data_IF_031033621224
#
_entry.id   IF_031033621224
#
_cell.length_a   1.000
_cell.length_b   1.000
_cell.length_c   1.000
_cell.angle_alpha   90.00
_cell.angle_beta   90.00
_cell.angle_gamma   90.00
#
_symmetry.space_group_name_H-M   'P 1'
#
loop_
_entity.id
_entity.type
_entity.pdbx_description
1 polymer ?
#
# COMPACT_ATOMS: atom_id res chain seq x y z
N UNK A 1 7.10 -1.22 -14.12
CA UNK A 1 5.77 -1.46 -12.71
C UNK A 1 4.79 -1.85 -13.10
N UNK A 2 4.69 -3.40 -12.94
CA UNK A 2 3.64 -4.27 -12.63
C UNK A 2 3.40 -4.63 -11.78
N UNK A 3 3.58 -4.21 -10.68
CA UNK A 3 2.91 -4.59 -9.62
C UNK A 3 1.82 -3.53 -9.29
N UNK A 4 1.70 -2.31 -9.31
CA UNK A 4 0.49 -1.50 -9.21
C UNK A 4 -0.69 -1.86 -10.05
N UNK A 5 -0.55 -2.43 -11.55
CA UNK A 5 -1.40 -2.63 -12.30
C UNK A 5 -1.99 -3.78 -12.25
N UNK A 6 -1.70 -5.14 -11.22
CA UNK A 6 -1.84 -5.94 -10.82
C UNK A 6 -2.71 -5.89 -9.23
N UNK A 7 -2.47 -5.07 -8.81
CA UNK A 7 -2.98 -4.83 -6.98
C UNK A 7 -4.28 -4.23 -7.30
N UNK A 8 -4.51 -3.60 -8.61
CA UNK A 8 -6.11 -3.07 -8.72
C UNK A 8 -6.15 -2.72 -9.75
N UNK A 9 -7.69 -2.13 -10.39
CA UNK A 9 -7.92 -0.64 -11.65
C UNK A 9 -7.14 -0.13 -11.76
N UNK A 10 -6.84 0.49 -12.25
CA UNK A 10 -6.79 2.55 -12.13
C UNK A 10 -7.65 3.52 -12.14
N UNK A 11 -7.78 4.31 -11.65
CA UNK A 11 -9.26 4.74 -11.32
C UNK A 11 -8.67 6.50 -11.59
N UNK A 12 -9.06 7.29 -12.81
CA UNK A 12 -8.75 8.54 -12.48
C UNK A 12 -9.65 9.58 -10.98
N UNK A 13 -8.90 10.43 -10.51
CA UNK A 13 -9.87 11.33 -9.74
C UNK A 13 -10.26 11.87 -10.45
N UNK A 14 -9.86 12.77 -11.77
CA UNK A 14 -10.92 13.48 -12.35
C UNK A 14 -11.71 13.04 -13.59
N UNK A 15 -13.19 13.65 -13.95
CA UNK A 15 -13.85 13.16 -14.52
C UNK A 15 -15.20 12.87 -14.03
N UNK A 16 -16.38 12.53 -14.66
CA UNK A 16 -17.31 11.69 -13.96
C UNK A 16 -17.46 11.00 -12.99
N UNK A 17 -18.15 11.11 -11.56
CA UNK A 17 -18.02 10.19 -10.46
C UNK A 17 -18.54 8.89 -10.71
N UNK A 18 -17.74 8.30 -10.78
CA UNK A 18 -18.15 6.36 -10.83
C UNK A 18 -18.45 6.21 -9.63
N UNK A 19 -20.17 5.71 -9.92
CA UNK A 19 -21.36 5.80 -8.30
C UNK A 19 -20.79 4.59 -7.65
N UNK A 20 -20.55 3.82 -8.46
CA UNK A 20 -19.99 2.96 -7.75
C UNK A 20 -19.13 2.76 -6.39
N UNK A 21 -17.91 3.67 -6.64
CA UNK A 21 -16.58 3.69 -6.33
C UNK A 21 -16.78 4.95 -4.91
N UNK A 22 -16.47 4.06 -3.49
CA UNK A 22 -16.12 5.24 -2.44
C UNK A 22 -14.74 5.64 -2.36
N UNK A 23 -14.66 6.50 -3.20
CA UNK A 23 -12.95 7.46 -3.45
C UNK A 23 -13.15 8.73 -2.19
N UNK A 24 -12.23 8.67 -0.54
CA UNK A 24 -11.95 9.68 -0.14
C UNK A 24 -10.73 10.42 -0.05
N UNK A 25 -10.36 10.48 -1.82
CA UNK A 25 -9.24 11.38 -2.10
C UNK A 25 -9.89 12.72 -2.86
N UNK A 26 -9.31 13.46 -2.69
CA UNK A 26 -9.30 15.05 -3.16
C UNK A 26 -9.01 15.13 -4.48
N UNK A 27 -9.91 15.63 -5.63
CA UNK A 27 -9.75 15.94 -7.21
C UNK A 27 -9.18 17.11 -6.99
N UNK A 28 -8.67 17.71 -8.10
CA UNK A 28 -8.02 18.97 -8.96
C UNK A 28 -6.83 18.96 -8.26
N UNK A 29 -6.21 17.39 -8.74
CA UNK A 29 -4.90 16.99 -8.63
C UNK A 29 -4.54 17.28 -6.99
N UNK A 30 -5.20 17.35 -5.91
CA UNK A 30 -4.85 17.39 -5.12
C UNK A 30 -3.34 16.37 -4.25
N UNK A 31 -4.62 15.42 -4.69
CA UNK A 31 -4.12 13.67 -4.49
C UNK A 31 -3.33 12.99 -5.48
N UNK A 32 -3.21 13.78 -6.17
CA UNK A 32 -2.90 12.84 -7.85
C UNK A 32 -3.91 13.03 -8.73
N UNK A 33 -3.37 12.33 -9.66
CA UNK A 33 -4.74 12.44 -10.88
C UNK A 33 -5.18 10.94 -11.30
N UNK A 34 -4.93 9.94 -10.35
CA UNK A 34 -5.33 8.56 -10.52
C UNK A 34 -5.57 7.65 -8.94
N UNK A 35 -5.86 6.78 -8.58
CA UNK A 35 -5.63 6.01 -7.65
C UNK A 35 -5.75 4.27 -8.03
N UNK A 36 -5.87 3.63 -7.48
CA UNK A 36 -5.68 2.15 -7.83
C UNK A 36 -7.20 1.41 -6.68
N UNK A 37 -8.23 1.11 -7.05
CA UNK A 37 -9.36 0.06 -6.61
C UNK A 37 -9.14 -1.17 -6.98
N UNK A 38 -9.93 -1.87 -5.87
CA UNK A 38 -9.92 -2.99 -6.28
C UNK A 38 -10.91 -3.54 -5.37
N UNK A 39 -11.84 -4.54 -5.97
CA UNK A 39 -12.95 -4.65 -5.37
C UNK A 39 -13.72 -6.06 -6.17
N UNK A 40 -14.43 -6.76 -4.88
CA UNK A 40 -15.46 -7.96 -5.72
C UNK A 40 -17.11 -7.76 -5.17
N UNK A 41 -16.99 -8.58 -5.23
CA UNK A 41 -18.86 -8.67 -4.48
C UNK A 41 -19.37 -8.59 -2.67
N UNK A 42 -18.55 -8.59 -2.48
CA UNK A 42 -18.53 -8.41 -0.71
C UNK A 42 -17.77 -7.10 -0.39
N UNK A 43 -16.56 -6.39 -0.92
CA UNK A 43 -15.63 -5.25 -0.06
C UNK A 43 -14.77 -4.38 -1.43
N UNK A 44 -14.85 -3.29 -1.19
CA UNK A 44 -13.86 -2.57 -1.83
C UNK A 44 -12.73 -2.07 -1.20
N UNK A 45 -11.63 -2.10 -1.94
CA UNK A 45 -9.86 -1.43 -1.13
C UNK A 45 -9.93 -0.26 -2.29
N UNK A 46 -9.64 1.12 -1.86
CA UNK A 46 -9.06 1.72 -1.86
C UNK A 46 -7.70 2.08 -1.52
N UNK A 47 -6.62 2.07 -2.82
CA UNK A 47 -5.05 2.51 -2.27
C UNK A 47 -4.56 3.72 -2.28
N UNK A 48 -3.93 4.15 -1.03
CA UNK A 48 -3.44 5.26 -1.21
C UNK A 48 -1.96 5.72 -1.59
N UNK A 49 -2.07 5.56 -2.95
CA UNK A 49 -0.09 4.85 -3.22
C UNK A 49 0.91 6.60 -2.93
N UNK A 50 1.53 6.53 -2.67
CA UNK A 50 2.46 7.72 -2.12
C UNK A 50 3.02 8.18 -3.34
N UNK A 51 3.11 7.40 -4.33
CA UNK A 51 4.16 7.77 -5.95
C UNK A 51 2.74 8.48 -6.89
N UNK A 52 1.14 7.88 -6.70
CA UNK A 52 0.70 8.89 -7.58
C UNK A 52 0.23 9.80 -6.95
N UNK A 53 0.23 10.27 -5.54
CA UNK A 53 0.08 11.92 -4.75
C UNK A 53 1.12 12.35 -5.11
N UNK A 54 1.31 13.90 -6.04
CA UNK A 54 2.03 15.22 -5.43
C UNK A 54 3.10 14.97 -4.76
N UNK A 55 4.13 15.31 -4.88
CA UNK A 55 5.07 16.06 -3.79
C UNK A 55 5.33 17.46 -4.50
N UNK A 56 5.13 18.67 -3.10
CA UNK A 56 5.84 20.10 -2.89
C UNK A 56 6.70 20.32 -2.49
N UNK A 57 7.55 21.16 -3.19
CA UNK A 57 8.67 22.17 -2.44
C UNK A 57 7.78 22.86 -1.13
N UNK A 58 6.51 23.39 -1.13
CA UNK A 58 6.34 24.31 -0.19
C UNK A 58 5.80 23.00 1.17
N UNK A 59 6.00 21.45 0.73
CA UNK A 59 5.12 20.71 1.83
C UNK A 59 6.64 19.63 1.83
N UNK A 60 7.71 20.22 1.76
CA UNK A 60 9.03 18.95 2.24
C UNK A 60 8.62 18.04 2.62
N UNK A 61 8.04 18.15 3.80
CA UNK A 61 7.99 16.81 4.75
C UNK A 61 6.69 16.21 4.22
N UNK A 62 6.35 16.21 2.63
CA UNK A 62 4.89 15.11 2.84
C UNK A 62 3.95 15.47 2.99
N UNK A 63 3.13 16.09 4.34
CA UNK A 63 2.52 16.16 5.03
C UNK A 63 1.07 15.59 4.57
N UNK A 64 0.63 16.48 3.01
CA UNK A 64 -0.43 16.02 2.49
C UNK A 64 -0.73 14.15 2.59
N UNK A 65 0.78 13.56 2.04
CA UNK A 65 0.53 11.86 1.25
C UNK A 65 0.44 11.40 3.06
N UNK A 66 0.84 12.07 3.95
CA UNK A 66 1.05 11.42 4.89
C UNK A 66 -0.51 11.13 5.87
N UNK A 67 -1.21 12.58 5.26
CA UNK A 67 -2.50 13.00 6.49
C UNK A 67 -3.63 11.04 5.77
N UNK A 68 -3.16 10.94 4.60
CA UNK A 68 -3.55 9.31 4.56
C UNK A 68 -3.11 8.26 4.84
N UNK A 69 -1.85 8.24 4.23
CA UNK A 69 -0.90 6.89 4.37
C UNK A 69 -0.55 6.64 6.25
N UNK A 70 -0.34 7.49 6.45
CA UNK A 70 -0.13 7.53 8.33
C UNK A 70 -0.99 7.17 9.07
N UNK A 71 -2.56 7.20 8.95
CA UNK A 71 -3.86 7.23 8.78
C UNK A 71 -4.50 5.76 8.90
N UNK A 72 -3.88 5.49 7.43
CA UNK A 72 -4.15 3.61 6.98
C UNK A 72 -3.57 2.81 8.41
N UNK A 73 -4.68 1.66 8.90
CA UNK A 73 -4.24 0.61 9.42
C UNK A 73 -3.25 -0.26 9.10
N UNK A 74 -3.40 -0.50 7.59
CA UNK A 74 -2.35 -1.96 7.11
C UNK A 74 -1.52 -0.80 5.60
N UNK A 75 -0.57 -0.86 5.61
CA UNK A 75 0.74 -0.63 4.34
C UNK A 75 1.09 -1.82 3.84
N UNK A 76 1.24 -1.55 2.41
CA UNK A 76 1.74 -2.44 1.41
C UNK A 76 3.14 -1.59 1.47
N UNK A 77 4.22 -2.20 1.88
CA UNK A 77 5.37 -1.67 1.27
C UNK A 77 6.10 -2.25 0.53
N UNK A 78 6.54 -1.70 -0.78
CA UNK A 78 7.52 -2.18 -1.91
C UNK A 78 9.03 -1.58 -1.72
N UNK A 79 9.77 -2.25 -1.15
CA UNK A 79 10.93 -2.13 -0.84
C UNK A 79 12.47 -3.17 -1.33
N UNK A 80 12.40 -2.06 -3.06
CA UNK A 80 13.79 -2.33 -3.17
C UNK A 80 15.14 -1.81 -3.26
N UNK A 81 15.16 -1.28 -1.90
CA UNK A 81 16.44 -0.43 -1.33
C UNK A 81 17.40 -1.47 -0.62
N UNK A 82 17.09 -2.75 -0.78
CA UNK A 82 18.20 -3.77 -0.84
C UNK A 82 18.97 -4.03 0.75
N UNK A 83 17.91 -2.59 1.69
CA UNK A 83 18.03 -2.54 3.15
C UNK A 83 16.99 -3.54 3.69
N UNK A 84 17.16 -3.82 4.89
CA UNK A 84 15.99 -4.46 6.53
C UNK A 84 15.22 -2.83 6.50
N UNK A 85 13.78 -3.27 5.91
CA UNK A 85 13.00 -2.11 6.45
C UNK A 85 12.73 -1.37 7.61
N UNK A 86 12.77 -0.79 8.25
CA UNK A 86 12.51 -0.58 9.69
C UNK A 86 10.59 0.01 10.04
N UNK A 87 10.11 -0.86 10.29
CA UNK A 87 8.94 -0.44 10.15
C UNK A 87 8.22 0.84 10.92
N UNK A 88 9.17 1.46 11.86
CA UNK A 88 8.96 3.28 12.50
C UNK A 88 9.61 3.79 11.31
N UNK A 89 9.41 3.47 9.70
CA UNK A 89 9.65 4.89 8.88
C UNK A 89 8.58 5.49 8.53
N UNK A 90 7.34 4.62 8.51
CA UNK A 90 5.93 5.06 8.00
C UNK A 90 5.02 5.42 9.07
N UNK A 91 6.00 6.89 9.74
CA UNK A 91 5.06 7.57 10.85
C UNK A 91 3.59 8.07 10.91
N UNK A 92 2.82 7.39 12.01
CA UNK A 92 1.48 7.47 11.66
C UNK A 92 0.79 6.98 13.08
N UNK A 93 -0.58 7.45 13.46
CA UNK A 93 -0.77 6.85 15.11
C UNK A 93 -1.36 5.52 14.24
N UNK A 94 -1.95 5.15 13.38
CA UNK A 94 -3.18 4.13 13.02
C UNK A 94 -2.28 3.21 12.51
N UNK A 95 -0.68 3.15 11.76
CA UNK A 95 0.22 2.24 10.66
C UNK A 95 0.33 1.35 11.83
N UNK A 96 -0.44 -0.22 11.98
CA UNK A 96 -0.40 -0.95 12.68
C UNK A 96 0.36 -2.26 12.08
N UNK A 97 0.14 -2.41 10.88
CA UNK A 97 0.60 -3.97 10.00
C UNK A 97 1.46 -3.19 8.67
N UNK A 98 2.16 -3.83 8.19
CA UNK A 98 2.77 -3.91 7.34
C UNK A 98 3.36 -5.15 6.37
N UNK A 99 2.21 -4.97 5.94
CA UNK A 99 3.04 -5.84 4.40
C UNK A 99 4.08 -5.68 3.55
N UNK A 100 5.65 -6.47 3.50
CA UNK A 100 6.19 -5.92 2.88
C UNK A 100 6.75 -6.41 2.01
N UNK A 101 6.68 -6.23 0.60
CA UNK A 101 7.21 -6.39 -0.57
C UNK A 101 8.56 -6.52 -1.25
N UNK A 102 9.55 -7.32 -1.04
CA UNK A 102 10.63 -7.65 -1.44
C UNK A 102 10.94 -7.84 -2.79
N UNK A 103 11.64 -7.25 -3.85
CA UNK A 103 11.76 -8.17 -5.10
C UNK A 103 13.26 -8.73 -4.75
N UNK A 104 13.40 -9.69 -5.30
CA UNK A 104 14.39 -10.91 -5.25
C UNK A 104 14.81 -11.24 -7.09
N UNK A 105 16.10 -11.54 -6.94
CA UNK A 105 16.43 -11.80 -8.26
C UNK A 105 15.38 -13.17 -9.14
N UNK A 106 15.50 -13.39 -9.97
CA UNK A 106 14.46 -14.14 -11.16
C UNK A 106 13.03 -13.89 -11.01
N UNK A 107 12.68 -12.59 -11.15
CA UNK A 107 11.21 -11.91 -11.29
C UNK A 107 10.41 -12.67 -10.00
N UNK A 108 10.57 -12.97 -8.71
CA UNK A 108 10.63 -13.52 -7.50
C UNK A 108 10.38 -12.09 -6.81
N UNK A 109 9.81 -12.20 -5.47
CA UNK A 109 9.41 -11.46 -4.45
C UNK A 109 9.20 -12.10 -3.20
N UNK A 110 9.44 -11.33 -1.92
CA UNK A 110 9.67 -12.02 -0.49
C UNK A 110 8.37 -11.20 -0.25
N UNK A 111 7.34 -11.53 0.39
CA UNK A 111 6.28 -10.74 1.22
C UNK A 111 6.21 -11.53 2.67
N UNK A 112 6.89 -10.36 3.68
CA UNK A 112 6.73 -10.52 4.89
C UNK A 112 5.75 -9.57 5.84
N UNK A 113 5.18 -10.30 6.90
CA UNK A 113 4.19 -8.92 7.61
C UNK A 113 5.10 -8.98 8.70
N UNK A 114 4.70 -7.52 8.95
CA UNK A 114 5.27 -7.16 10.32
C UNK A 114 4.03 -6.15 10.87
N UNK A 115 4.27 -6.57 12.26
CA UNK A 115 3.13 -5.22 13.04
C UNK A 115 4.06 -4.67 14.39
N UNK A 116 3.84 -3.33 14.44
CA UNK A 116 4.20 -2.70 15.60
C UNK A 116 3.46 -2.94 16.92
N UNK A 117 2.76 -3.71 16.70
CA UNK A 117 1.39 -4.39 18.17
C UNK A 117 2.19 -5.50 18.59
N UNK A 118 2.34 -5.84 19.53
CA UNK A 118 3.84 -6.99 20.04
C UNK A 118 2.64 -8.16 20.23
N UNK A 119 1.54 -7.89 20.24
CA UNK A 119 0.14 -8.56 20.74
C UNK A 119 -0.37 -9.39 19.01
N UNK A 120 -0.17 -8.71 18.17
CA UNK A 120 -0.46 -9.31 17.05
C UNK A 120 0.64 -10.06 16.63
N UNK A 121 2.06 -9.57 16.67
CA UNK A 121 3.51 -9.82 16.51
C UNK A 121 3.67 -11.46 17.39
N UNK A 122 3.03 -11.36 18.43
CA UNK A 122 3.60 -12.42 19.30
C UNK A 122 2.57 -13.92 19.02
N UNK A 123 1.16 -13.85 19.03
CA UNK A 123 0.08 -14.37 18.76
C UNK A 123 -0.15 -14.28 17.04
N UNK A 124 -0.43 -13.65 16.65
CA UNK A 124 -0.81 -13.33 14.96
C UNK A 124 0.36 -13.98 14.31
N UNK A 125 1.18 -13.42 14.13
CA UNK A 125 2.66 -13.49 13.43
C UNK A 125 3.85 -14.39 13.52
N UNK A 126 3.83 -14.85 14.59
CA UNK A 126 5.03 -15.63 15.11
C UNK A 126 5.13 -16.69 14.29
N UNK A 127 4.13 -17.59 13.55
CA UNK A 127 4.15 -18.31 12.85
C UNK A 127 4.06 -18.29 11.63
N UNK A 128 3.88 -16.89 11.07
CA UNK A 128 3.84 -16.77 9.46
C UNK A 128 5.36 -16.75 9.19
N UNK A 129 5.77 -17.50 8.05
CA UNK A 129 6.77 -17.73 7.43
C UNK A 129 6.85 -16.36 5.96
N UNK A 130 8.04 -16.04 6.28
CA UNK A 130 8.45 -14.97 4.42
C UNK A 130 7.65 -16.25 3.27
N UNK A 131 6.81 -15.42 2.56
CA UNK A 131 6.31 -16.17 1.54
C UNK A 131 7.21 -15.85 -0.20
N UNK A 132 7.89 -16.60 -0.52
CA UNK A 132 8.23 -16.07 -2.16
C UNK A 132 7.29 -16.36 -3.42
N UNK A 133 6.93 -15.48 -4.02
CA UNK A 133 6.48 -15.64 -5.27
C UNK A 133 7.14 -15.27 -6.28
N UNK A 134 6.07 -15.29 -7.32
CA UNK A 134 6.54 -14.86 -8.64
C UNK A 134 6.25 -13.51 -9.04
N UNK A 135 6.89 -12.24 -9.51
CA UNK A 135 6.21 -11.41 -10.03
C UNK A 135 4.46 -10.63 -10.04
N UNK A 136 3.70 -12.21 -11.13
CA UNK A 136 2.54 -11.69 -11.44
C UNK A 136 1.71 -12.03 -10.35
N UNK A 137 2.48 -12.96 -9.43
CA UNK A 137 1.38 -13.32 -7.84
C UNK A 137 1.69 -12.48 -7.01
N UNK A 138 2.95 -11.71 -6.48
CA UNK A 138 3.14 -10.84 -5.84
C UNK A 138 1.86 -9.97 -5.63
N UNK A 139 1.39 -9.19 -5.99
CA UNK A 139 0.38 -8.17 -6.29
C UNK A 139 -1.01 -8.66 -5.11
N UNK A 140 -1.39 -9.75 -5.84
CA UNK A 140 -2.35 -10.62 -5.35
C UNK A 140 -2.53 -11.40 -3.90
N UNK A 141 -0.82 -11.89 -3.81
CA UNK A 141 -0.80 -12.32 -2.12
C UNK A 141 -0.61 -10.90 -1.06
N UNK A 142 -0.52 -9.80 -1.69
CA UNK A 142 0.26 -8.86 -0.94
C UNK A 142 -1.08 -8.29 -0.66
N UNK A 143 -2.21 -8.12 -1.66
CA UNK A 143 -3.63 -7.65 -0.87
C UNK A 143 -4.36 -8.53 -0.37
N UNK A 144 -4.29 -9.75 -0.35
CA UNK A 144 -4.91 -10.60 0.31
C UNK A 144 -4.28 -10.67 1.65
N UNK A 145 -3.42 -10.31 2.44
CA UNK A 145 -2.87 -9.95 3.43
C UNK A 145 -2.96 -8.61 4.16
N UNK A 146 -3.10 -7.42 3.28
CA UNK A 146 -3.54 -6.53 3.16
C UNK A 146 -5.29 -5.97 4.20
#
# INVERSE_FOLDING_TARGET
MDFLRLLGTLVPLEGAEEPNLFLNLEKGGKDGRYTYVWNDDIMQVLFHVATAMPSSARDPHCNEKRKYIGNDFVSIVYNDSGHDFNILTIKGHFNLCIVLVEPLEHGMNRITLKSKDERLRSKFLAHVEPHCVSDPSAPLLARQHA
#
